data_IF_372903601900
#
_entry.id   IF_372903601900
#
_cell.length_a   1.000
_cell.length_b   1.000
_cell.length_c   1.000
_cell.angle_alpha   90.00
_cell.angle_beta   90.00
_cell.angle_gamma   90.00
#
_symmetry.space_group_name_H-M   'P 1'
#
loop_
_entity.id
_entity.type
_entity.pdbx_description
1 polymer ?
#
# COMPACT_ATOMS: atom_id res chain seq x y z
N UNK A 1 -15.65 -42.16 20.72
CA UNK A 1 -15.90 -40.62 21.95
C UNK A 1 -14.33 -39.87 21.51
N UNK A 2 -15.05 -38.62 20.77
CA UNK A 2 -14.24 -37.58 20.21
C UNK A 2 -13.05 -38.12 19.79
N UNK A 3 -12.54 -37.77 18.27
CA UNK A 3 -11.76 -36.86 17.75
C UNK A 3 -11.94 -35.65 17.94
N UNK A 4 -10.73 -35.26 18.84
CA UNK A 4 -10.50 -33.61 18.84
C UNK A 4 -9.61 -33.04 17.45
N UNK A 5 -10.46 -32.43 16.95
CA UNK A 5 -10.05 -31.61 15.74
C UNK A 5 -9.14 -30.49 16.10
N UNK A 6 -7.99 -31.00 15.98
CA UNK A 6 -6.57 -29.73 16.13
C UNK A 6 -7.37 -28.91 15.46
N UNK A 7 -7.76 -27.97 16.00
CA UNK A 7 -7.86 -26.63 15.25
C UNK A 7 -6.52 -25.36 15.07
N UNK A 8 -5.64 -25.98 13.36
CA UNK A 8 -4.83 -25.53 12.81
C UNK A 8 -5.32 -23.89 13.26
N UNK A 9 -5.17 -23.19 13.62
CA UNK A 9 -4.61 -21.64 13.13
C UNK A 9 -3.68 -21.45 11.96
N UNK A 10 -5.02 -21.35 11.40
CA UNK A 10 -4.06 -21.07 9.68
C UNK A 10 -3.98 -19.67 9.45
N UNK A 11 -2.62 -18.91 9.94
CA UNK A 11 -2.22 -17.64 10.01
C UNK A 11 -2.60 -16.89 8.48
N UNK A 12 -3.61 -15.92 8.76
CA UNK A 12 -4.63 -15.61 7.70
C UNK A 12 -3.70 -14.44 6.84
N UNK A 13 -3.25 -14.14 7.67
CA UNK A 13 -1.88 -12.28 7.60
C UNK A 13 -0.83 -12.85 8.51
N UNK A 14 -0.20 -12.24 8.42
CA UNK A 14 1.61 -11.93 9.37
C UNK A 14 2.14 -10.56 8.58
N UNK A 15 1.91 -9.99 9.73
CA UNK A 15 1.84 -8.58 9.34
C UNK A 15 3.18 -8.22 10.76
N UNK A 16 3.83 -7.41 10.46
CA UNK A 16 4.89 -6.92 11.50
C UNK A 16 4.44 -5.71 12.84
N UNK A 17 4.83 -5.75 13.89
CA UNK A 17 4.44 -5.06 14.76
C UNK A 17 4.24 -3.30 14.35
N UNK A 18 3.45 -3.05 14.75
CA UNK A 18 3.89 -1.27 14.65
C UNK A 18 4.87 -0.40 15.96
N UNK A 19 5.57 -0.04 15.51
CA UNK A 19 6.36 1.28 16.60
C UNK A 19 5.31 1.89 16.82
N UNK A 20 5.76 2.32 18.40
CA UNK A 20 4.70 2.93 19.35
C UNK A 20 5.65 4.29 19.70
N UNK A 21 6.33 4.19 20.05
CA UNK A 21 7.16 5.17 20.53
C UNK A 21 8.34 5.94 19.19
N UNK A 22 7.65 7.26 18.39
CA UNK A 22 8.21 7.05 17.32
C UNK A 22 7.53 8.48 17.13
N UNK A 23 8.69 9.02 16.58
CA UNK A 23 8.39 10.72 15.87
C UNK A 23 7.11 10.55 14.83
N UNK A 24 5.34 11.56 14.67
CA UNK A 24 4.60 11.18 14.22
C UNK A 24 5.07 11.03 13.08
N UNK A 25 6.18 11.89 12.17
CA UNK A 25 6.38 11.14 11.04
C UNK A 25 6.63 10.13 10.49
N UNK A 26 7.83 9.37 11.33
CA UNK A 26 8.05 7.74 11.80
C UNK A 26 7.08 6.98 11.95
N UNK A 27 6.17 7.02 12.68
CA UNK A 27 4.43 6.59 12.89
C UNK A 27 3.65 6.20 11.16
N UNK A 28 3.64 7.28 11.02
CA UNK A 28 2.66 7.69 9.72
C UNK A 28 3.67 6.83 8.52
N UNK A 29 4.62 6.98 8.42
CA UNK A 29 5.25 6.03 7.68
C UNK A 29 5.59 4.33 7.59
N UNK A 30 5.39 4.42 8.96
CA UNK A 30 5.18 2.51 9.76
C UNK A 30 3.92 2.21 9.23
N UNK A 31 3.19 3.18 9.34
CA UNK A 31 1.52 2.72 9.14
C UNK A 31 1.44 2.57 7.75
N UNK A 32 1.89 3.42 7.06
CA UNK A 32 1.62 3.55 5.82
C UNK A 32 2.39 2.26 4.83
N UNK A 33 3.72 1.87 5.56
CA UNK A 33 4.75 0.71 4.75
C UNK A 33 3.86 -0.60 5.40
N UNK A 34 3.29 -0.42 6.30
CA UNK A 34 2.72 -1.69 6.59
C UNK A 34 1.23 -1.80 6.04
N UNK A 35 0.17 -1.02 5.51
CA UNK A 35 -0.63 -0.82 4.77
C UNK A 35 -0.25 -1.28 3.00
N UNK A 36 1.14 -0.85 2.86
CA UNK A 36 1.22 -1.31 1.42
C UNK A 36 1.56 -2.65 1.34
N UNK A 37 2.16 -3.46 2.39
CA UNK A 37 2.87 -4.74 2.54
C UNK A 37 1.45 -5.64 2.32
N UNK A 38 0.52 -5.69 2.31
CA UNK A 38 -0.93 -6.39 2.68
C UNK A 38 -1.19 -6.16 0.67
N UNK A 39 -0.78 -5.17 0.18
CA UNK A 39 -0.85 -5.61 -1.06
C UNK A 39 -1.13 -6.61 -2.08
N UNK A 40 -1.84 -7.14 -2.67
CA UNK A 40 -1.02 -8.12 -3.66
C UNK A 40 -0.90 -8.11 -4.87
N UNK A 41 0.12 -9.02 -4.98
CA UNK A 41 1.29 -8.47 -6.49
C UNK A 41 2.10 -6.92 -5.77
N UNK A 42 2.18 -6.53 -4.95
CA UNK A 42 3.37 -5.38 -4.80
C UNK A 42 4.56 -5.83 -3.72
N UNK A 43 5.50 -6.04 -5.41
CA UNK A 43 7.09 -6.32 -4.60
C UNK A 43 7.14 -4.92 -3.51
N UNK A 44 8.18 -5.72 -2.31
CA UNK A 44 9.01 -5.07 -1.35
C UNK A 44 10.06 -3.67 -1.83
N UNK A 45 10.47 -3.90 -3.25
CA UNK A 45 11.14 -3.10 -3.80
C UNK A 45 10.46 -1.80 -3.82
N UNK A 46 9.03 -2.06 -4.82
CA UNK A 46 8.28 -1.04 -5.58
C UNK A 46 7.63 -0.52 -3.97
N UNK A 47 7.03 -0.90 -3.11
CA UNK A 47 6.41 -0.88 -2.05
C UNK A 47 7.37 0.62 -1.23
N UNK A 48 8.80 0.16 -1.07
CA UNK A 48 9.73 1.45 -1.20
C UNK A 48 9.90 2.19 -1.62
N UNK A 49 10.06 2.20 -3.00
CA UNK A 49 9.78 3.40 -3.48
C UNK A 49 8.49 4.22 -3.14
N UNK A 50 7.44 3.62 -3.37
CA UNK A 50 6.01 4.59 -2.94
C UNK A 50 6.33 5.26 -1.80
N UNK A 51 6.82 4.43 -0.82
CA UNK A 51 6.85 5.43 0.88
C UNK A 51 8.21 6.37 0.27
N UNK A 52 9.22 6.07 -0.53
CA UNK A 52 9.69 7.57 -0.44
C UNK A 52 9.49 8.35 -1.45
N UNK A 53 8.28 8.27 -2.24
CA UNK A 53 7.96 9.21 -3.20
C UNK A 53 6.37 9.74 -2.30
N UNK A 54 5.63 8.95 -1.54
CA UNK A 54 4.76 9.37 -1.26
C UNK A 54 4.51 9.17 0.57
N UNK A 55 5.52 9.82 1.30
CA UNK A 55 6.01 9.35 2.85
C UNK A 55 4.62 9.50 3.72
N UNK A 56 3.11 10.47 3.36
CA UNK A 56 2.58 10.40 4.00
C UNK A 56 1.43 10.51 2.55
N UNK A 57 0.31 9.36 3.22
CA UNK A 57 -0.75 9.28 2.42
C UNK A 57 -1.75 9.86 2.38
N UNK A 58 -1.98 10.60 3.42
CA UNK A 58 -2.80 11.66 3.46
C UNK A 58 -2.74 12.89 2.66
N UNK A 59 -1.03 13.12 2.85
CA UNK A 59 -0.84 14.29 1.88
C UNK A 59 -0.74 13.59 -0.33
N UNK A 60 -0.26 12.52 -0.22
CA UNK A 60 -0.62 12.00 -1.41
C UNK A 60 -2.00 11.89 -2.02
N UNK A 61 -2.96 11.55 -1.11
CA UNK A 61 -4.91 11.38 -1.48
C UNK A 61 -5.07 12.86 -2.02
N UNK A 62 -4.74 13.97 -0.99
CA UNK A 62 -5.51 15.08 -1.60
C UNK A 62 -4.27 15.77 -3.11
N UNK A 63 -3.08 16.06 -3.28
CA UNK A 63 -2.29 15.78 -4.01
C UNK A 63 -2.89 14.87 -5.61
N UNK A 64 -3.35 13.82 -5.16
CA UNK A 64 -3.61 12.95 -6.37
C UNK A 64 -4.81 13.05 -6.92
N UNK A 65 -5.90 13.56 -5.81
CA UNK A 65 -7.28 13.48 -6.30
C UNK A 65 -7.71 15.34 -6.66
N UNK A 66 -6.44 16.35 -6.29
CA UNK A 66 -6.28 17.26 -7.50
C UNK A 66 -6.35 17.05 -8.91
N UNK A 67 -5.42 16.79 -9.08
CA UNK A 67 -4.40 16.31 -10.03
C UNK A 67 -5.29 15.33 -11.38
N UNK A 68 -6.09 14.47 -10.75
CA UNK A 68 -7.23 13.94 -11.52
C UNK A 68 -6.19 12.28 -11.92
N UNK A 69 -7.32 11.56 -12.44
CA UNK A 69 -7.18 10.35 -12.51
C UNK A 69 -5.99 9.98 -13.76
N UNK A 70 -6.21 10.64 -15.13
CA UNK A 70 -5.25 10.29 -15.64
C UNK A 70 -3.79 10.80 -15.77
N UNK A 71 -3.87 11.80 -14.89
CA UNK A 71 -2.47 12.43 -14.67
C UNK A 71 -1.71 11.72 -13.36
N UNK A 72 -2.40 11.59 -12.46
CA UNK A 72 -2.09 10.91 -11.45
C UNK A 72 -1.55 9.37 -11.64
N UNK A 73 -2.33 8.52 -12.41
CA UNK A 73 -2.15 7.10 -12.45
C UNK A 73 -0.27 7.47 -13.53
N UNK A 74 -0.64 8.62 -14.85
CA UNK A 74 0.67 8.36 -15.48
C UNK A 74 1.66 8.66 -14.15
N UNK A 75 2.00 9.55 -13.55
CA UNK A 75 2.93 9.55 -12.61
C UNK A 75 3.02 8.21 -12.09
N UNK A 76 2.18 7.83 -11.12
CA UNK A 76 2.30 6.38 -10.36
C UNK A 76 2.80 5.56 -10.80
N UNK A 77 2.53 5.41 -12.37
CA UNK A 77 2.89 4.28 -13.16
C UNK A 77 4.59 4.50 -13.86
N UNK A 78 5.39 5.83 -13.11
CA UNK A 78 6.73 5.94 -13.84
C UNK A 78 7.78 5.67 -12.34
N UNK A 79 6.98 5.18 -11.31
CA UNK A 79 7.61 4.74 -9.72
C UNK A 79 8.61 3.85 -10.36
N UNK A 80 9.64 4.28 -10.03
CA UNK A 80 10.71 3.25 -9.99
C UNK A 80 11.46 2.41 -9.10
N UNK A 81 11.29 0.87 -9.05
CA UNK A 81 12.18 0.43 -8.11
C UNK A 81 13.40 0.65 -7.75
N UNK A 82 14.37 -0.16 -6.72
CA UNK A 82 15.81 -0.07 -6.79
C UNK A 82 16.18 -0.44 -7.92
N UNK A 83 15.54 -1.66 -8.93
CA UNK A 83 16.10 -2.00 -10.14
C UNK A 83 15.88 -1.82 -11.18
N UNK A 84 14.89 -0.40 -10.97
CA UNK A 84 14.72 0.46 -12.60
C UNK A 84 13.35 0.07 -13.33
N UNK A 85 12.94 -0.95 -12.43
CA UNK A 85 11.31 -1.61 -13.10
C UNK A 85 10.61 -0.63 -12.41
N UNK A 86 9.77 0.20 -13.38
CA UNK A 86 8.49 1.08 -13.24
C UNK A 86 7.22 0.26 -12.34
N UNK A 87 6.58 0.78 -11.73
CA UNK A 87 5.28 0.08 -11.03
C UNK A 87 4.19 -0.61 -11.89
N UNK A 88 3.93 0.49 -13.31
CA UNK A 88 3.16 0.24 -14.12
C UNK A 88 1.89 0.76 -13.88
N UNK A 89 0.65 1.10 -15.03
CA UNK A 89 -0.43 1.22 -15.19
C UNK A 89 -1.09 0.34 -13.96
N UNK A 90 -1.52 -0.98 -14.11
CA UNK A 90 -2.14 -1.74 -13.23
C UNK A 90 -2.07 -1.59 -11.81
N UNK A 91 -1.09 -1.50 -11.68
CA UNK A 91 -0.53 -1.02 -10.14
C UNK A 91 -0.67 0.30 -9.60
N UNK A 92 -0.21 1.47 -10.65
CA UNK A 92 -0.51 2.44 -10.37
C UNK A 92 -2.14 3.38 -10.45
N UNK A 93 -3.42 2.33 -10.80
CA UNK A 93 -4.48 2.57 -10.88
C UNK A 93 -5.22 2.44 -9.65
N UNK A 94 -4.32 1.17 -9.09
CA UNK A 94 -5.04 0.60 -7.82
C UNK A 94 -4.27 1.73 -6.54
N UNK A 95 -3.07 2.09 -6.61
CA UNK A 95 -2.48 2.65 -5.36
C UNK A 95 -3.19 3.87 -5.50
N UNK A 96 -4.00 4.41 -6.55
CA UNK A 96 -4.97 5.85 -7.12
C UNK A 96 -5.93 5.75 -6.54
N UNK A 97 -6.72 4.56 -6.62
CA UNK A 97 -8.23 4.24 -6.06
C UNK A 97 -7.81 4.03 -4.76
N UNK A 98 -6.72 3.07 -4.03
CA UNK A 98 -6.97 3.48 -2.51
C UNK A 98 -6.85 4.70 -1.85
N UNK A 99 -5.77 4.97 -2.58
CA UNK A 99 -5.35 6.80 -1.94
C UNK A 99 -6.80 7.65 -2.10
N UNK A 100 -8.19 7.69 -2.67
CA UNK A 100 -8.83 8.71 -3.51
C UNK A 100 -10.56 8.02 -3.78
N UNK A 101 -10.73 6.69 -3.61
CA UNK A 101 -12.07 6.45 -3.78
C UNK A 101 -12.51 6.80 -2.76
N UNK A 102 -13.58 7.16 -2.49
CA UNK A 102 -14.39 7.36 -1.38
C UNK A 102 -15.59 5.95 -0.75
N UNK A 103 -15.33 5.37 -2.11
CA UNK A 103 -16.47 4.14 -1.87
C UNK A 103 -16.16 2.80 -1.82
N UNK A 104 -14.83 2.29 -1.51
CA UNK A 104 -14.34 1.64 -1.23
C UNK A 104 -14.24 0.31 -2.04
N UNK A 105 -14.88 0.32 -3.23
CA UNK A 105 -15.42 -0.65 -3.93
C UNK A 105 -14.20 -1.72 -4.57
N UNK A 106 -13.57 -0.48 -5.20
CA UNK A 106 -12.04 -0.38 -5.85
C UNK A 106 -10.99 -1.16 -5.50
N UNK A 107 -11.35 -1.79 -4.16
CA UNK A 107 -9.77 -2.20 -3.75
C UNK A 107 -10.57 -4.10 -3.67
N UNK A 108 -11.49 -4.36 -4.19
CA UNK A 108 -11.43 -5.86 -3.90
C UNK A 108 -11.48 -6.71 -5.12
N UNK A 109 -11.10 -6.11 -6.00
CA UNK A 109 -10.89 -6.66 -7.89
C UNK A 109 -9.35 -7.14 -8.40
#
# INVERSE_FOLDING_TARGET
MEKRLAHSDRLIVGVEKGVKDAEPDELIRDWWNKMLAVINRLQDSHRRAIVAMYPDPILASRRLSEMGYKQAVKEIAEIQSDSGRRLGPVMAHRLFMMLTDVTGSEIIA
#
